data_IF_190416540835
#
_entry.id   IF_190416540835
#
_cell.length_a   1.000
_cell.length_b   1.000
_cell.length_c   1.000
_cell.angle_alpha   90.00
_cell.angle_beta   90.00
_cell.angle_gamma   90.00
#
_symmetry.space_group_name_H-M   'P 1'
#
loop_
_entity.id
_entity.type
_entity.pdbx_description
1 polymer ?
#
# COMPACT_ATOMS: atom_id res chain seq x y z
N UNK A 1 4.38 -9.71 2.35
CA UNK A 1 2.50 -10.09 0.99
C UNK A 1 1.37 -10.38 1.80
N UNK A 2 1.60 -11.42 2.90
CA UNK A 2 0.12 -11.93 3.55
C UNK A 2 -0.21 -10.48 4.10
N UNK A 3 0.36 -9.94 5.21
CA UNK A 3 0.20 -8.61 6.00
C UNK A 3 -0.87 -7.68 4.91
N UNK A 4 -0.29 -7.18 3.63
CA UNK A 4 -1.07 -6.93 2.84
C UNK A 4 -2.40 -7.18 2.46
N UNK A 5 -2.20 -8.34 1.81
CA UNK A 5 -3.80 -8.65 1.45
C UNK A 5 -4.30 -9.20 2.47
N UNK A 6 -4.36 -9.20 3.52
CA UNK A 6 -5.01 -9.76 4.80
C UNK A 6 -5.96 -8.34 5.24
N UNK A 7 -5.50 -7.07 4.75
CA UNK A 7 -6.33 -5.78 4.76
C UNK A 7 -7.91 -5.47 4.20
N UNK A 8 -7.93 -6.70 3.12
CA UNK A 8 -9.02 -6.12 1.98
C UNK A 8 -8.69 -5.29 1.11
N UNK A 9 -8.04 -4.59 1.20
CA UNK A 9 -8.26 -2.64 0.78
C UNK A 9 -6.80 -2.62 0.04
N UNK A 10 -5.50 -3.28 0.62
CA UNK A 10 -4.87 -3.86 -0.47
C UNK A 10 -4.18 -4.80 -0.84
N UNK A 11 -3.86 -5.18 -1.68
CA UNK A 11 -3.17 -6.20 -2.30
C UNK A 11 -1.55 -6.14 -2.65
N UNK A 12 -0.74 -6.84 -2.02
CA UNK A 12 0.47 -7.04 -2.76
C UNK A 12 1.00 -8.38 -3.14
N UNK A 13 1.35 -7.87 -4.61
CA UNK A 13 1.50 -9.24 -5.69
C UNK A 13 3.50 -8.81 -6.00
N UNK A 14 4.34 -10.13 -5.69
CA UNK A 14 5.15 -10.18 -6.63
C UNK A 14 5.18 -9.79 -7.91
N UNK A 15 6.05 -9.00 -8.24
CA UNK A 15 6.45 -8.61 -9.86
C UNK A 15 7.61 -8.96 -10.32
N UNK A 16 8.45 -8.99 -9.48
CA UNK A 16 9.87 -9.37 -9.94
C UNK A 16 10.46 -10.66 -8.47
N UNK A 17 11.55 -11.10 -8.65
CA UNK A 17 11.97 -11.72 -7.20
C UNK A 17 12.38 -11.27 -6.35
N UNK A 18 12.83 -9.73 -6.15
CA UNK A 18 13.26 -8.78 -5.02
C UNK A 18 12.27 -7.30 -4.86
N UNK A 19 11.00 -7.83 -5.87
CA UNK A 19 9.44 -6.71 -6.30
C UNK A 19 8.56 -7.33 -5.66
N UNK A 20 8.26 -6.31 -4.97
CA UNK A 20 6.46 -6.48 -4.79
C UNK A 20 5.66 -4.98 -4.82
N UNK A 21 4.87 -5.36 -5.70
CA UNK A 21 3.84 -4.22 -5.81
C UNK A 21 2.63 -4.05 -4.98
N UNK A 22 2.52 -3.21 -4.58
CA UNK A 22 1.56 -3.00 -3.72
C UNK A 22 0.33 -1.98 -4.40
N UNK A 23 -0.60 -2.82 -4.37
CA UNK A 23 -2.40 -1.82 -5.16
C UNK A 23 -3.27 -1.87 -4.55
N UNK A 24 -4.33 -1.08 -4.45
CA UNK A 24 -5.69 -1.23 -3.85
C UNK A 24 -6.37 -2.04 -4.87
N UNK A 25 -7.27 -3.35 -4.08
CA UNK A 25 -8.03 -3.59 -4.59
C UNK A 25 -9.17 -2.78 -5.46
N UNK A 26 -9.84 -1.62 -5.24
CA UNK A 26 -9.95 -1.03 -6.04
C UNK A 26 -9.30 0.35 -7.15
N UNK A 27 -9.45 -0.39 -8.14
CA UNK A 27 -8.48 0.52 -8.94
C UNK A 27 -8.63 1.66 -9.07
N UNK A 28 -9.92 2.82 -9.09
CA UNK A 28 -10.15 4.03 -8.73
C UNK A 28 -9.63 4.39 -8.14
N UNK A 29 -9.19 3.72 -6.93
CA UNK A 29 -8.58 4.15 -5.73
C UNK A 29 -7.24 4.41 -5.75
N UNK A 30 -6.63 3.91 -6.84
CA UNK A 30 -5.28 4.06 -7.32
C UNK A 30 -4.74 4.90 -7.64
N UNK A 31 -5.35 5.87 -8.46
CA UNK A 31 -4.70 6.74 -8.98
C UNK A 31 -4.99 7.96 -7.96
N UNK A 32 -6.12 7.98 -7.23
CA UNK A 32 -6.21 9.04 -6.33
C UNK A 32 -5.05 8.76 -5.18
N UNK A 33 -4.70 7.83 -4.72
CA UNK A 33 -3.45 7.46 -3.51
C UNK A 33 -2.24 7.70 -4.02
N UNK A 34 -2.07 7.38 -5.78
CA UNK A 34 -0.99 7.74 -6.50
C UNK A 34 -0.72 9.53 -6.25
N UNK A 35 -1.81 10.07 -6.92
CA UNK A 35 -1.95 11.48 -6.64
C UNK A 35 -1.45 11.91 -5.08
N UNK A 36 -1.97 11.65 -4.11
CA UNK A 36 -1.38 11.67 -2.69
C UNK A 36 0.09 11.67 -2.32
N UNK A 37 1.07 10.56 -3.14
CA UNK A 37 2.30 10.28 -2.84
C UNK A 37 3.14 11.44 -2.63
N UNK A 38 2.62 12.29 -3.04
CA UNK A 38 3.42 13.67 -2.82
C UNK A 38 3.38 14.58 -1.20
N UNK A 39 2.55 14.20 -1.14
CA UNK A 39 1.68 14.67 0.72
C UNK A 39 1.69 13.69 1.62
N UNK A 40 2.80 11.88 0.47
CA UNK A 40 2.83 10.50 2.02
C UNK A 40 3.40 11.07 3.26
N UNK A 41 4.07 11.95 3.32
CA UNK A 41 4.34 12.77 4.50
C UNK A 41 4.15 13.25 5.66
N UNK A 42 3.36 14.04 5.16
CA UNK A 42 2.50 15.24 5.53
C UNK A 42 0.98 15.08 5.91
N UNK A 43 0.39 14.10 4.97
CA UNK A 43 -0.54 14.04 5.22
C UNK A 43 -0.98 13.01 4.07
N UNK A 44 -0.29 11.44 5.25
CA UNK A 44 -0.49 10.08 4.26
C UNK A 44 -2.31 9.86 3.71
N UNK A 45 -2.19 8.98 3.25
CA UNK A 45 -3.63 8.91 2.66
C UNK A 45 -3.72 7.43 3.21
N UNK A 46 -5.29 6.95 3.81
CA UNK A 46 -5.31 5.97 4.37
C UNK A 46 -4.61 4.69 3.73
N UNK A 47 -4.17 4.38 2.35
CA UNK A 47 -3.46 3.11 1.96
C UNK A 47 -2.24 3.32 2.36
N UNK A 48 -1.71 4.47 2.32
CA UNK A 48 -0.66 4.84 3.24
C UNK A 48 0.20 4.51 4.39
N UNK A 49 -0.87 5.23 5.37
CA UNK A 49 -1.25 4.54 6.80
C UNK A 49 -1.35 3.19 7.21
N UNK A 50 -2.02 2.39 6.30
CA UNK A 50 -2.20 1.14 6.30
C UNK A 50 -1.01 0.16 6.59
N UNK A 51 -0.12 0.65 5.02
CA UNK A 51 1.18 0.22 4.42
C UNK A 51 2.32 0.57 5.52
N UNK A 52 2.19 1.66 6.73
CA UNK A 52 3.06 1.84 7.58
C UNK A 52 2.99 1.36 8.75
N UNK A 53 1.90 1.12 9.43
CA UNK A 53 1.33 0.46 9.96
C UNK A 53 1.78 -1.46 9.97
N UNK A 54 1.86 -1.82 8.65
CA UNK A 54 1.89 -3.33 8.12
C UNK A 54 3.61 -3.50 8.23
N UNK A 55 4.40 -2.41 7.47
CA UNK A 55 5.79 -1.97 7.27
C UNK A 55 6.67 -1.94 8.66
N UNK A 56 6.16 -1.39 9.98
CA UNK A 56 6.52 -1.49 11.31
C UNK A 56 6.28 -2.74 12.35
N UNK A 57 5.92 -3.57 11.51
CA UNK A 57 5.64 -4.51 12.19
C UNK A 57 6.53 -5.85 11.83
N UNK A 58 7.76 -5.31 10.89
CA UNK A 58 9.30 -6.83 11.13
C UNK A 58 9.70 -6.03 12.36
N UNK A 59 9.40 -7.33 13.45
CA UNK A 59 10.25 -7.15 14.87
C UNK A 59 11.02 -9.01 14.86
#
# INVERSE_FOLDING_TARGET
MEAVNKTKVLKAIQDKPNHVAVMPVKKSELQDWMNTRSNANNKPHEYTKILQGISVKVK
#
